data_IF_137296638335
#
_entry.id   IF_137296638335
#
_cell.length_a   1.000
_cell.length_b   1.000
_cell.length_c   1.000
_cell.angle_alpha   90.00
_cell.angle_beta   90.00
_cell.angle_gamma   90.00
#
_symmetry.space_group_name_H-M   'P 1'
#
loop_
_entity.id
_entity.type
_entity.pdbx_description
1 polymer ?
#
# COMPACT_ATOMS: atom_id res chain seq x y z
N UNK A 1 -64.27 -35.78 -3.05
CA UNK A 1 -64.45 -34.35 -2.89
C UNK A 1 -63.79 -33.80 -3.88
N UNK A 2 -64.18 -33.32 -5.46
CA UNK A 2 -64.24 -31.91 -5.82
C UNK A 2 -63.16 -31.17 -6.17
N UNK A 3 -62.28 -31.26 -7.09
CA UNK A 3 -62.57 -30.51 -7.76
C UNK A 3 -61.95 -29.12 -8.12
N UNK A 4 -60.98 -28.68 -9.54
CA UNK A 4 -60.90 -27.89 -10.06
C UNK A 4 -59.58 -26.56 -10.23
N UNK A 5 -58.93 -26.94 -11.15
CA UNK A 5 -58.03 -25.58 -11.65
C UNK A 5 -57.98 -24.58 -11.15
N UNK A 6 -56.96 -23.83 -11.42
CA UNK A 6 -56.49 -22.30 -12.39
C UNK A 6 -55.48 -22.05 -12.67
N UNK A 7 -55.46 -21.57 -13.94
CA UNK A 7 -54.07 -20.89 -14.77
C UNK A 7 -54.38 -19.27 -14.09
N UNK A 8 -53.16 -18.63 -14.12
CA UNK A 8 -52.74 -17.15 -14.29
C UNK A 8 -51.72 -16.98 -15.27
N UNK A 9 -52.23 -16.37 -16.14
CA UNK A 9 -51.28 -15.53 -16.69
C UNK A 9 -50.89 -14.35 -16.18
N UNK A 10 -49.39 -13.20 -16.20
CA UNK A 10 -49.23 -12.34 -16.51
C UNK A 10 -48.16 -11.36 -16.48
N UNK A 11 -47.86 -11.01 -17.45
CA UNK A 11 -47.29 -9.49 -17.30
C UNK A 11 -45.66 -9.39 -17.68
N UNK A 12 -44.91 -9.41 -18.65
CA UNK A 12 -44.07 -8.58 -19.30
C UNK A 12 -44.37 -7.49 -18.36
N UNK A 13 -43.11 -6.85 -17.90
CA UNK A 13 -42.81 -5.57 -17.50
C UNK A 13 -41.31 -5.12 -18.36
N UNK A 14 -41.34 -4.29 -19.28
CA UNK A 14 -40.05 -3.83 -19.88
C UNK A 14 -39.83 -2.42 -19.08
N UNK A 15 -38.24 -2.55 -18.11
CA UNK A 15 -38.27 -1.16 -17.66
C UNK A 15 -37.72 -0.24 -18.99
N UNK A 16 -38.09 1.07 -18.94
CA UNK A 16 -38.07 1.91 -20.19
C UNK A 16 -36.53 2.72 -19.21
N UNK A 17 -35.76 2.73 -20.25
CA UNK A 17 -34.53 3.62 -19.41
C UNK A 17 -35.13 5.16 -19.94
N UNK A 18 -35.32 6.00 -19.00
CA UNK A 18 -35.03 7.20 -19.13
C UNK A 18 -33.56 7.83 -18.69
N UNK A 19 -33.47 8.33 -19.41
CA UNK A 19 -32.62 9.63 -19.77
C UNK A 19 -32.50 10.45 -18.74
N UNK A 20 -32.04 10.27 -17.49
CA UNK A 20 -31.98 11.79 -16.54
C UNK A 20 -30.71 12.60 -16.29
N UNK A 21 -30.32 13.45 -17.36
CA UNK A 21 -28.85 13.90 -17.84
C UNK A 21 -29.18 15.40 -16.01
N UNK A 22 -27.88 15.21 -15.52
CA UNK A 22 -28.03 16.03 -14.32
C UNK A 22 -27.62 17.29 -14.80
N UNK A 23 -27.95 19.01 -14.56
CA UNK A 23 -27.41 19.71 -15.13
C UNK A 23 -26.44 20.02 -14.40
N UNK A 24 -25.44 21.11 -15.19
CA UNK A 24 -23.56 20.93 -15.24
C UNK A 24 -23.71 22.17 -13.77
N UNK A 25 -23.21 21.53 -13.39
CA UNK A 25 -22.99 22.53 -12.34
C UNK A 25 -21.32 23.70 -12.35
N UNK A 26 -21.86 25.00 -12.53
CA UNK A 26 -21.30 25.99 -13.02
C UNK A 26 -19.49 25.82 -11.90
N UNK A 27 -18.79 26.58 -12.49
CA UNK A 27 -17.17 26.33 -11.84
C UNK A 27 -16.99 27.94 -11.58
N UNK A 28 -16.91 28.22 -10.25
CA UNK A 28 -16.82 29.38 -10.15
C UNK A 28 -15.27 30.43 -10.46
N UNK A 29 -15.36 31.40 -10.84
CA UNK A 29 -14.54 32.29 -11.64
C UNK A 29 -13.28 32.84 -10.74
N UNK A 30 -12.24 33.01 -10.87
CA UNK A 30 -11.22 33.37 -10.18
C UNK A 30 -11.31 34.78 -9.89
N UNK A 31 -11.12 35.40 -9.04
CA UNK A 31 -10.67 36.76 -8.72
C UNK A 31 -9.75 37.29 -9.80
N UNK A 32 -9.67 39.04 -10.45
CA UNK A 32 -8.14 39.38 -11.33
C UNK A 32 -7.12 40.12 -10.67
N UNK A 33 -5.88 39.93 -10.88
CA UNK A 33 -4.56 40.30 -10.87
C UNK A 33 -5.31 41.56 -10.93
N UNK A 34 -4.72 42.33 -9.88
CA UNK A 34 -4.49 43.85 -9.98
C UNK A 34 -2.68 43.99 -9.58
N UNK A 35 -2.22 44.15 -10.52
CA UNK A 35 -0.71 44.41 -10.61
C UNK A 35 -0.98 46.34 -10.85
N UNK A 36 0.81 46.63 -10.01
CA UNK A 36 1.00 48.07 -9.99
C UNK A 36 1.32 48.92 -8.90
N UNK A 37 2.15 49.05 -8.08
CA UNK A 37 3.02 49.40 -7.78
C UNK A 37 2.59 51.33 -7.68
N UNK A 38 3.65 52.15 -6.85
CA UNK A 38 4.66 52.43 -6.07
C UNK A 38 5.29 52.86 -4.82
N UNK A 39 6.22 52.65 -4.36
CA UNK A 39 7.11 53.67 -3.33
C UNK A 39 6.78 54.78 -2.82
N UNK A 40 6.93 54.35 -1.48
CA UNK A 40 7.92 55.72 -0.74
C UNK A 40 7.50 55.70 0.86
N UNK A 41 9.02 55.80 0.97
CA UNK A 41 9.24 56.43 2.13
C UNK A 41 8.44 56.20 3.90
N UNK A 42 9.05 55.66 4.89
CA UNK A 42 10.14 56.41 6.28
C UNK A 42 8.82 57.49 6.84
N UNK A 43 8.62 56.80 8.20
CA UNK A 43 8.36 57.29 9.47
C UNK A 43 8.04 56.66 10.51
N UNK A 44 9.04 56.83 11.81
CA UNK A 44 8.99 56.55 13.00
C UNK A 44 7.75 56.62 13.68
N UNK A 45 7.20 55.92 14.87
CA UNK A 45 6.65 56.32 15.85
C UNK A 45 6.72 54.63 16.78
N UNK A 46 7.27 55.62 18.30
CA UNK A 46 7.38 54.82 19.33
C UNK A 46 6.06 54.46 19.66
N UNK A 47 6.26 53.17 20.28
CA UNK A 47 5.13 52.80 21.32
C UNK A 47 6.18 52.00 22.50
N UNK A 48 6.51 52.35 23.40
CA UNK A 48 6.40 51.53 25.36
C UNK A 48 5.58 50.88 25.04
N UNK A 49 5.97 49.27 25.64
CA UNK A 49 4.92 48.62 27.01
C UNK A 49 4.95 47.32 26.79
N UNK A 50 5.57 46.71 27.90
CA UNK A 50 6.07 46.52 29.68
C UNK A 50 6.45 45.10 29.63
N UNK A 51 7.42 44.99 30.46
CA UNK A 51 7.47 44.22 31.59
C UNK A 51 7.26 42.73 30.90
N UNK A 52 7.53 41.86 31.36
CA UNK A 52 8.06 41.12 32.69
C UNK A 52 8.86 39.28 32.15
N UNK A 53 10.00 39.07 32.50
CA UNK A 53 10.49 38.51 32.56
C UNK A 53 11.40 38.39 33.77
N UNK A 54 10.71 36.95 34.63
CA UNK A 54 11.32 36.98 35.43
C UNK A 54 12.48 35.65 35.47
N UNK A 55 14.05 36.78 35.76
CA UNK A 55 15.35 36.18 36.86
C UNK A 55 14.75 34.46 37.40
N UNK A 56 16.39 34.09 36.60
CA UNK A 56 16.72 33.21 37.63
C UNK A 56 18.30 32.92 37.29
N UNK A 57 19.34 33.54 37.66
CA UNK A 57 20.66 33.39 38.54
C UNK A 57 20.66 31.81 38.44
N UNK A 58 22.03 31.38 38.37
CA UNK A 58 23.08 31.40 38.67
C UNK A 58 24.04 30.50 38.12
N UNK A 59 24.92 30.31 37.37
CA UNK A 59 26.42 29.67 38.26
C UNK A 59 27.64 29.96 37.40
N UNK A 60 28.56 31.01 37.85
CA UNK A 60 30.14 30.93 37.12
C UNK A 60 30.95 29.94 36.89
N UNK A 61 31.99 30.03 35.89
CA UNK A 61 33.19 29.03 35.93
C UNK A 61 33.90 29.05 34.98
N UNK A 62 34.68 30.13 34.92
CA UNK A 62 36.09 30.78 34.22
C UNK A 62 36.72 29.66 34.25
N UNK A 63 37.19 30.02 32.67
CA UNK A 63 38.47 30.35 32.51
C UNK A 63 39.23 30.04 30.79
N UNK A 64 39.83 31.37 30.55
CA UNK A 64 40.48 30.98 28.77
C UNK A 64 41.87 31.06 29.20
N UNK A 65 43.14 31.18 28.01
CA UNK A 65 42.97 30.13 27.02
C UNK A 65 45.06 30.20 26.75
N UNK A 66 45.75 29.90 26.11
CA UNK A 66 45.34 29.56 24.98
C UNK A 66 46.68 28.42 23.95
N UNK A 67 46.69 27.63 23.27
CA UNK A 67 48.33 27.92 21.80
C UNK A 67 47.75 26.63 21.34
N UNK A 68 48.09 27.55 19.88
CA UNK A 68 48.18 26.31 18.52
C UNK A 68 49.87 25.73 18.89
N UNK A 69 48.99 24.07 18.46
CA UNK A 69 50.66 23.47 17.60
C UNK A 69 50.21 22.24 16.64
N UNK A 70 50.49 22.39 15.23
CA UNK A 70 50.54 21.47 14.54
C UNK A 70 50.79 20.28 14.26
N UNK A 71 51.18 19.40 13.20
CA UNK A 71 51.63 18.05 13.08
C UNK A 71 50.38 16.62 13.13
N UNK A 72 50.10 16.25 11.77
CA UNK A 72 50.10 14.90 11.75
C UNK A 72 50.79 14.56 11.31
N UNK A 73 51.71 12.98 11.53
CA UNK A 73 51.23 11.94 10.88
C UNK A 73 51.29 10.82 11.71
N UNK A 74 50.99 10.02 10.42
CA UNK A 74 51.28 8.04 10.49
C UNK A 74 50.59 7.24 11.43
N UNK A 75 49.72 5.75 10.47
CA UNK A 75 50.11 4.47 10.97
C UNK A 75 49.67 4.13 12.02
N UNK A 76 48.57 3.12 12.47
CA UNK A 76 48.71 1.42 12.38
C UNK A 76 47.48 1.07 12.72
N UNK A 77 46.69 0.06 12.03
CA UNK A 77 46.52 -1.51 12.02
C UNK A 77 46.56 -2.00 13.44
N UNK A 78 45.26 -2.07 13.98
CA UNK A 78 45.00 -3.42 14.93
C UNK A 78 44.68 -3.87 16.12
N UNK A 79 43.54 -4.14 16.48
CA UNK A 79 43.23 -4.43 17.35
C UNK A 79 41.91 -4.85 18.26
N UNK A 80 41.10 -5.76 17.75
CA UNK A 80 39.81 -6.40 18.87
C UNK A 80 39.12 -5.42 19.70
N UNK A 81 37.70 -5.58 19.77
CA UNK A 81 36.85 -6.11 20.93
C UNK A 81 35.37 -6.41 19.71
N UNK A 82 34.93 -7.27 20.01
CA UNK A 82 34.55 -7.97 20.80
C UNK A 82 33.39 -7.10 22.19
N UNK A 83 31.89 -7.54 21.41
CA UNK A 83 31.31 -7.47 22.40
C UNK A 83 29.57 -7.20 21.78
N UNK A 84 28.53 -8.30 22.23
CA UNK A 84 27.16 -8.17 22.25
C UNK A 84 26.09 -7.94 21.21
N UNK A 85 26.08 -9.49 20.93
CA UNK A 85 24.34 -9.80 21.11
C UNK A 85 23.57 -8.60 21.54
N UNK A 86 22.27 -8.74 19.96
CA UNK A 86 21.06 -8.18 20.35
C UNK A 86 20.30 -9.36 20.08
N UNK A 87 19.86 -10.29 20.32
CA UNK A 87 19.00 -11.16 19.77
C UNK A 87 17.76 -10.31 19.98
N UNK A 88 17.19 -10.10 18.77
CA UNK A 88 15.80 -9.84 17.94
C UNK A 88 14.54 -10.44 18.91
N UNK A 89 14.08 -10.33 19.90
CA UNK A 89 13.09 -10.54 20.71
C UNK A 89 11.90 -11.29 19.31
N UNK A 90 11.57 -12.50 18.86
CA UNK A 90 10.81 -13.29 17.83
C UNK A 90 9.09 -12.68 19.46
N UNK A 91 8.52 -12.03 18.89
CA UNK A 91 7.04 -12.03 19.71
C UNK A 91 6.53 -13.07 19.07
N UNK A 92 6.92 -14.01 20.15
CA UNK A 92 5.36 -15.42 20.17
C UNK A 92 3.96 -15.08 20.68
N UNK A 93 3.32 -15.31 19.77
CA UNK A 93 1.94 -14.79 20.09
C UNK A 93 1.38 -16.01 21.54
N UNK A 94 0.98 -15.50 22.79
CA UNK A 94 0.77 -16.13 23.72
C UNK A 94 -0.58 -16.83 23.60
N UNK A 95 -0.42 -18.21 23.66
CA UNK A 95 -1.56 -18.86 23.46
C UNK A 95 -2.83 -18.39 25.06
N UNK A 96 -3.63 -17.89 24.02
CA UNK A 96 -5.07 -17.83 25.08
C UNK A 96 -4.51 -19.65 25.92
N UNK A 97 -4.85 -19.64 27.25
CA UNK A 97 -5.32 -20.57 27.93
C UNK A 97 -6.62 -20.13 28.21
N UNK A 98 -7.11 -21.05 27.61
CA UNK A 98 -8.30 -21.42 27.29
C UNK A 98 -8.96 -21.95 28.81
N UNK A 99 -9.03 -20.88 29.90
CA UNK A 99 -9.75 -21.45 31.73
C UNK A 99 -10.80 -22.24 31.05
N UNK A 100 -10.46 -23.57 31.62
CA UNK A 100 -11.37 -24.41 31.78
C UNK A 100 -12.22 -23.75 32.54
N UNK A 101 -13.53 -22.70 32.43
CA UNK A 101 -14.84 -23.05 33.05
C UNK A 101 -15.46 -24.21 33.32
N UNK A 102 -15.36 -25.12 34.61
CA UNK A 102 -15.41 -25.68 34.98
C UNK A 102 -17.58 -25.64 35.02
N UNK A 103 -18.39 -26.06 34.43
CA UNK A 103 -19.76 -26.06 33.94
C UNK A 103 -20.31 -26.80 35.69
N UNK A 104 -20.34 -25.27 36.11
CA UNK A 104 -21.61 -25.49 37.49
C UNK A 104 -22.58 -25.36 36.86
N UNK A 105 -23.08 -26.45 36.87
CA UNK A 105 -24.49 -27.47 36.67
C UNK A 105 -25.26 -26.48 37.39
N UNK A 106 -26.22 -25.73 37.21
CA UNK A 106 -27.67 -24.84 38.03
C UNK A 106 -27.84 -26.93 38.71
N UNK A 107 -27.54 -26.47 39.83
CA UNK A 107 -28.81 -27.48 40.47
C UNK A 107 -29.65 -27.68 40.51
N UNK A 108 -30.45 -29.00 39.66
CA UNK A 108 -31.98 -29.36 39.44
C UNK A 108 -32.37 -29.09 41.17
N UNK A 109 -33.24 -28.14 41.40
CA UNK A 109 -34.24 -27.82 42.68
C UNK A 109 -35.24 -29.46 42.63
N UNK A 110 -34.56 -30.37 43.49
CA UNK A 110 -35.44 -31.26 43.37
C UNK A 110 -36.80 -30.58 44.16
N UNK A 111 -37.68 -31.41 44.08
CA UNK A 111 -39.14 -31.10 44.01
C UNK A 111 -39.14 -31.76 45.40
N UNK A 112 -38.67 -31.55 46.54
CA UNK A 112 -39.76 -31.68 47.77
C UNK A 112 -40.97 -31.99 47.83
N UNK A 113 -41.51 -33.29 47.24
CA UNK A 113 -43.17 -32.96 47.48
C UNK A 113 -42.56 -33.73 49.04
N UNK A 114 -43.36 -32.23 50.00
CA UNK A 114 -43.42 -32.47 51.35
C UNK A 114 -45.10 -32.39 51.39
N UNK A 115 -45.77 -33.20 51.19
CA UNK A 115 -47.02 -33.71 51.74
C UNK A 115 -47.55 -32.45 52.49
N UNK A 116 -49.28 -31.64 52.42
CA UNK A 116 -49.93 -30.98 53.29
C UNK A 116 -50.11 -31.50 54.91
N UNK A 117 -49.64 -30.86 55.83
CA UNK A 117 -49.80 -30.75 56.85
C UNK A 117 -51.83 -30.95 57.03
N UNK A 118 -51.49 -32.80 57.90
CA UNK A 118 -53.21 -33.22 58.20
C UNK A 118 -53.82 -32.06 59.38
N UNK A 119 -54.83 -31.52 58.97
CA UNK A 119 -55.79 -31.04 59.87
C UNK A 119 -56.46 -32.03 61.55
N UNK A 120 -55.22 -31.77 62.20
CA UNK A 120 -55.88 -31.99 63.83
C UNK A 120 -56.53 -30.64 63.92
N UNK A 121 -58.40 -31.22 64.22
CA UNK A 121 -58.91 -30.23 64.80
C UNK A 121 -58.88 -30.34 66.53
N UNK A 122 -58.60 -29.34 67.10
CA UNK A 122 -58.96 -29.34 68.39
C UNK A 122 -60.23 -29.08 69.31
N UNK A 123 -60.53 -29.70 70.15
CA UNK A 123 -61.88 -29.60 70.13
C UNK A 123 -61.88 -28.75 71.72
N UNK A 124 -62.80 -27.55 71.14
CA UNK A 124 -63.58 -26.82 72.31
C UNK A 124 -63.65 -27.14 73.56
N UNK A 125 -63.01 -26.39 74.71
CA UNK A 125 -63.54 -26.11 75.45
C UNK A 125 -62.86 -24.72 76.86
N UNK A 126 -63.39 -23.82 76.78
CA UNK A 126 -63.15 -22.80 77.97
C UNK A 126 -62.69 -21.80 77.55
N UNK A 127 -62.77 -20.90 77.24
CA UNK A 127 -62.73 -19.49 77.75
C UNK A 127 -63.11 -18.57 77.41
N UNK A 128 -64.23 -17.71 77.72
CA UNK A 128 -65.02 -16.59 77.50
C UNK A 128 -64.04 -15.14 78.29
N UNK A 129 -62.74 -15.07 77.80
CA UNK A 129 -62.30 -14.19 78.29
C UNK A 129 -61.16 -13.17 77.23
N UNK A 130 -61.08 -13.70 76.43
CA UNK A 130 -59.34 -13.40 76.05
C UNK A 130 -59.61 -12.82 74.39
N UNK A 131 -60.95 -12.22 73.64
CA UNK A 131 -60.97 -11.92 72.66
C UNK A 131 -60.83 -10.59 72.32
N UNK A 132 -60.73 -9.76 73.58
CA UNK A 132 -60.13 -8.43 73.57
C UNK A 132 -58.61 -8.36 73.49
N UNK A 133 -57.89 -9.10 74.01
CA UNK A 133 -56.53 -9.29 73.86
C UNK A 133 -55.70 -9.80 72.64
N UNK A 134 -56.87 -10.46 71.91
CA UNK A 134 -56.27 -11.07 70.41
C UNK A 134 -56.10 -9.96 69.32
N UNK A 135 -57.45 -8.71 69.53
CA UNK A 135 -57.71 -8.05 68.41
C UNK A 135 -57.09 -6.98 69.08
N UNK A 136 -55.57 -6.59 69.86
CA UNK A 136 -54.79 -5.86 70.27
C UNK A 136 -53.53 -6.31 69.85
N UNK A 137 -53.77 -7.33 69.65
CA UNK A 137 -52.43 -8.55 69.41
C UNK A 137 -52.27 -8.42 67.46
N UNK A 138 -53.27 -8.56 67.09
CA UNK A 138 -53.40 -8.19 65.39
C UNK A 138 -53.65 -6.94 64.71
N UNK A 139 -53.35 -5.68 65.70
CA UNK A 139 -53.08 -4.56 65.17
C UNK A 139 -51.63 -4.25 65.28
N UNK A 140 -51.30 -4.67 66.58
CA UNK A 140 -49.63 -4.26 66.83
C UNK A 140 -48.96 -5.03 65.65
N UNK A 141 -49.06 -6.01 65.21
CA UNK A 141 -48.44 -7.51 64.00
C UNK A 141 -49.02 -6.31 62.56
N UNK A 142 -50.12 -6.13 62.47
CA UNK A 142 -50.15 -5.47 61.33
C UNK A 142 -49.58 -4.17 60.81
N UNK A 143 -49.45 -3.11 62.29
CA UNK A 143 -48.50 -2.04 61.91
C UNK A 143 -46.74 -2.48 61.72
N UNK A 144 -46.24 -3.11 62.61
CA UNK A 144 -44.89 -3.93 62.40
C UNK A 144 -44.86 -4.36 61.06
N UNK A 145 -46.01 -5.32 60.06
CA UNK A 145 -45.84 -5.98 58.68
C UNK A 145 -45.50 -4.49 57.78
N UNK A 146 -46.49 -3.87 58.34
CA UNK A 146 -46.75 -2.61 57.31
C UNK A 146 -45.06 -1.73 57.49
N UNK A 147 -44.78 -1.34 58.43
CA UNK A 147 -43.19 -1.00 59.00
C UNK A 147 -42.18 -1.72 58.47
N UNK A 148 -42.44 -2.42 58.43
CA UNK A 148 -40.83 -3.87 57.81
C UNK A 148 -41.48 -3.39 56.06
N UNK A 149 -43.22 -3.70 55.57
CA UNK A 149 -42.84 -3.55 53.81
C UNK A 149 -42.37 -1.94 53.67
N UNK A 150 -42.59 -1.06 54.55
CA UNK A 150 -41.89 0.29 54.22
C UNK A 150 -40.46 0.59 53.95
N UNK A 151 -39.51 -0.26 54.78
CA UNK A 151 -38.33 -0.46 55.42
C UNK A 151 -37.72 -1.12 53.60
N UNK A 152 -38.27 -2.05 53.78
CA UNK A 152 -38.27 -2.89 52.30
C UNK A 152 -38.46 -2.16 50.98
N UNK A 153 -39.51 -1.03 51.10
CA UNK A 153 -39.42 -0.10 49.93
C UNK A 153 -38.23 0.82 49.96
N UNK A 154 -38.12 1.25 51.02
CA UNK A 154 -37.00 2.45 51.16
C UNK A 154 -35.39 1.51 50.93
N UNK A 155 -35.32 0.20 51.39
CA UNK A 155 -34.40 -0.53 50.73
C UNK A 155 -33.92 -0.60 48.94
N UNK A 156 -35.00 -1.19 48.24
CA UNK A 156 -35.18 -1.12 47.08
C UNK A 156 -35.00 0.14 46.13
N UNK A 157 -35.47 1.42 46.89
CA UNK A 157 -35.34 2.91 46.27
C UNK A 157 -33.84 3.04 46.54
N UNK A 158 -32.79 2.49 47.53
CA UNK A 158 -31.69 2.99 47.77
C UNK A 158 -30.65 1.69 47.00
N UNK A 159 -31.35 0.73 46.60
CA UNK A 159 -29.96 -0.30 45.96
C UNK A 159 -30.63 0.09 44.12
N UNK A 160 -31.45 0.62 44.07
CA UNK A 160 -31.73 1.23 42.77
C UNK A 160 -31.07 2.76 42.04
N UNK A 161 -30.90 3.94 43.31
CA UNK A 161 -30.28 4.83 43.58
C UNK A 161 -28.45 4.06 42.78
N UNK A 162 -28.18 3.16 44.15
CA UNK A 162 -26.96 2.81 43.90
C UNK A 162 -26.33 2.44 42.52
N UNK A 163 -27.54 1.30 41.86
CA UNK A 163 -27.01 1.15 40.38
C UNK A 163 -27.47 2.06 39.58
N UNK A 164 -27.93 2.86 39.10
CA UNK A 164 -28.17 4.35 38.78
C UNK A 164 -26.18 5.03 39.19
N UNK A 165 -26.42 5.04 40.04
CA UNK A 165 -24.83 6.01 40.04
C UNK A 165 -23.74 4.91 39.85
N UNK A 166 -23.69 3.38 39.66
CA UNK A 166 -22.47 2.75 39.26
C UNK A 166 -22.74 2.42 37.53
N UNK A 167 -23.60 2.66 37.03
CA UNK A 167 -23.92 3.16 35.58
C UNK A 167 -23.77 4.25 35.12
N UNK A 168 -24.21 5.21 35.82
CA UNK A 168 -23.28 6.33 35.16
C UNK A 168 -22.15 6.54 35.41
N UNK A 169 -21.30 6.06 36.67
CA UNK A 169 -19.82 5.74 36.60
C UNK A 169 -19.30 5.58 35.66
N UNK A 170 -20.25 4.03 34.93
CA UNK A 170 -19.45 3.21 34.12
C UNK A 170 -19.48 3.78 32.82
N UNK A 171 -20.55 4.67 32.46
CA UNK A 171 -20.35 5.68 31.53
C UNK A 171 -19.64 6.56 31.51
N UNK A 172 -19.52 7.58 32.47
CA UNK A 172 -18.45 8.65 32.94
C UNK A 172 -16.91 7.50 32.13
N UNK A 173 -16.15 6.23 32.59
CA UNK A 173 -15.95 6.06 32.13
C UNK A 173 -15.23 5.34 30.89
N UNK A 174 -15.98 5.12 30.09
CA UNK A 174 -16.31 4.95 28.68
C UNK A 174 -15.99 5.74 28.08
N UNK A 175 -16.61 7.07 27.91
CA UNK A 175 -16.19 8.41 27.48
C UNK A 175 -14.72 8.86 27.88
N UNK A 176 -14.23 9.11 29.10
CA UNK A 176 -13.27 9.72 28.95
C UNK A 176 -11.87 8.56 28.28
N UNK A 177 -12.47 7.29 28.49
CA UNK A 177 -11.64 6.41 27.12
C UNK A 177 -11.56 6.59 26.36
N UNK A 178 -12.74 6.84 25.25
CA UNK A 178 -12.94 7.28 23.91
C UNK A 178 -12.63 8.69 23.85
N UNK A 179 -12.44 9.61 24.73
CA UNK A 179 -11.78 10.89 24.56
C UNK A 179 -10.29 10.70 24.48
N UNK A 180 -9.77 10.24 25.32
CA UNK A 180 -8.37 9.45 25.14
C UNK A 180 -8.00 8.48 23.95
N UNK A 181 -8.66 7.90 23.48
CA UNK A 181 -8.02 6.97 22.46
C UNK A 181 -8.43 8.01 21.19
N UNK A 182 -9.29 9.39 21.20
CA UNK A 182 -9.36 10.26 19.62
C UNK A 182 -7.87 10.91 20.36
N UNK A 183 -7.69 11.57 21.27
CA UNK A 183 -6.78 12.23 21.11
C UNK A 183 -5.21 11.42 21.06
N UNK A 184 -5.66 10.25 21.02
CA UNK A 184 -4.19 9.37 20.72
C UNK A 184 -4.07 9.59 19.50
N UNK A 185 -4.76 8.99 18.47
CA UNK A 185 -5.54 9.35 17.00
C UNK A 185 -4.93 10.28 16.33
N UNK A 186 -5.32 11.53 17.08
CA UNK A 186 -5.19 13.15 16.43
C UNK A 186 -3.67 13.03 16.84
N UNK A 187 -2.83 12.80 17.64
CA UNK A 187 -2.01 13.00 18.43
C UNK A 187 -0.62 12.08 17.67
N UNK A 188 -1.59 10.67 16.65
CA UNK A 188 -0.49 9.97 15.88
C UNK A 188 -0.22 10.63 14.48
N UNK A 189 -1.64 11.22 14.07
CA UNK A 189 -2.24 11.64 12.77
C UNK A 189 -1.18 12.82 12.49
N UNK A 190 -0.91 13.69 14.16
CA UNK A 190 0.04 14.85 13.67
C UNK A 190 1.56 14.51 13.47
N UNK A 191 1.96 13.74 14.01
CA UNK A 191 3.09 12.72 14.16
C UNK A 191 3.41 12.34 12.33
N UNK A 192 2.79 11.45 11.96
CA UNK A 192 2.06 11.56 10.85
C UNK A 192 2.27 12.73 9.55
N UNK A 193 1.96 13.48 9.43
CA UNK A 193 1.85 14.93 9.32
C UNK A 193 3.19 15.34 9.08
N UNK A 194 4.12 15.46 10.54
CA UNK A 194 5.59 16.15 10.58
C UNK A 194 6.19 15.57 10.26
N UNK A 195 6.29 13.75 10.27
CA UNK A 195 7.55 13.12 9.34
C UNK A 195 6.80 13.01 7.86
N UNK A 196 5.76 13.31 7.14
CA UNK A 196 5.56 13.92 5.79
C UNK A 196 5.93 15.14 5.65
N UNK A 197 5.64 16.34 5.99
CA UNK A 197 6.36 17.80 5.70
C UNK A 197 8.16 17.57 6.30
N UNK A 198 8.59 16.98 7.18
CA UNK A 198 10.13 16.61 6.92
C UNK A 198 10.57 15.45 5.75
N UNK A 199 9.78 14.69 5.19
CA UNK A 199 10.43 14.09 4.11
C UNK A 199 10.34 14.87 3.11
N UNK A 200 9.20 15.77 3.28
CA UNK A 200 9.18 16.56 1.88
C UNK A 200 10.07 17.63 1.67
N UNK A 201 10.47 18.22 2.97
CA UNK A 201 11.59 19.30 2.63
C UNK A 201 12.77 18.61 2.67
N UNK A 202 13.21 17.34 3.43
CA UNK A 202 14.44 16.65 2.96
C UNK A 202 15.26 16.31 1.13
N UNK A 203 13.80 15.98 0.76
CA UNK A 203 13.30 15.41 -0.86
C UNK A 203 13.77 17.13 -1.80
N UNK A 204 13.10 17.78 -1.14
CA UNK A 204 13.03 19.65 -1.30
C UNK A 204 14.94 19.78 -1.60
N UNK A 205 15.27 19.67 -0.35
CA UNK A 205 16.59 19.95 -0.09
C UNK A 205 17.96 18.89 -1.24
N UNK A 206 17.77 18.17 -1.51
CA UNK A 206 18.32 16.95 -2.13
C UNK A 206 18.16 17.43 -3.93
N UNK A 207 16.95 17.67 -4.26
CA UNK A 207 16.31 18.05 -5.26
C UNK A 207 17.49 19.26 -5.68
N UNK A 208 17.65 19.99 -4.67
CA UNK A 208 18.07 21.26 -5.09
C UNK A 208 19.80 21.22 -4.91
N UNK A 209 19.96 20.03 -4.09
CA UNK A 209 21.70 19.54 -4.39
C UNK A 209 22.39 18.97 -5.67
N UNK A 210 20.98 18.28 -6.61
CA UNK A 210 21.12 17.56 -7.45
C UNK A 210 21.25 18.91 -8.52
N UNK A 211 20.44 19.95 -8.55
CA UNK A 211 20.63 20.89 -9.60
C UNK A 211 21.89 21.43 -8.93
N UNK A 212 22.36 22.15 -8.28
CA UNK A 212 23.61 22.15 -8.21
C UNK A 212 24.48 21.47 -8.77
N UNK A 213 24.52 20.21 -8.73
CA UNK A 213 25.63 19.11 -9.01
C UNK A 213 25.78 19.27 -10.25
N UNK A 214 24.18 19.47 -11.15
CA UNK A 214 24.45 19.02 -12.44
C UNK A 214 24.98 20.50 -13.02
N UNK A 215 24.64 21.62 -12.29
CA UNK A 215 25.00 23.06 -13.04
C UNK A 215 26.61 23.21 -12.67
N UNK A 216 27.21 22.38 -11.71
CA UNK A 216 29.02 22.71 -11.85
C UNK A 216 29.54 20.95 -13.04
N UNK A 217 28.67 20.49 -12.90
CA UNK A 217 29.29 19.37 -14.15
C UNK A 217 28.64 19.80 -15.32
N UNK A 218 27.74 20.51 -15.50
CA UNK A 218 27.87 21.38 -17.37
C UNK A 218 28.73 22.61 -16.96
N UNK A 219 29.09 23.08 -15.92
CA UNK A 219 30.48 24.23 -16.08
C UNK A 219 31.55 23.54 -16.68
N UNK A 220 31.99 22.37 -15.43
CA UNK A 220 33.41 21.46 -15.46
C UNK A 220 32.83 20.97 -16.97
N UNK A 221 32.38 20.43 -17.68
CA UNK A 221 32.46 19.93 -19.35
C UNK A 221 32.56 21.25 -20.15
N UNK A 222 31.93 22.23 -20.13
CA UNK A 222 32.40 23.51 -20.52
C UNK A 222 33.42 23.85 -20.47
N UNK A 223 34.40 23.83 -19.01
CA UNK A 223 35.70 24.14 -18.93
C UNK A 223 36.89 23.21 -19.85
N UNK A 224 36.51 21.83 -19.65
CA UNK A 224 37.18 21.00 -20.67
C UNK A 224 37.20 21.13 -22.34
N UNK A 225 35.87 21.30 -22.36
CA UNK A 225 35.65 21.36 -23.46
C UNK A 225 36.40 23.17 -24.34
N UNK A 226 36.55 24.19 -23.93
CA UNK A 226 37.17 25.19 -24.03
C UNK A 226 39.01 25.13 -23.82
N UNK A 227 39.26 24.18 -22.88
CA UNK A 227 41.09 23.75 -22.64
C UNK A 227 40.91 22.46 -23.56
N UNK A 228 40.58 21.94 -23.93
CA UNK A 228 40.54 20.89 -25.65
C UNK A 228 40.76 21.92 -26.76
N UNK A 229 40.00 22.80 -26.80
CA UNK A 229 39.74 23.84 -28.35
C UNK A 229 41.29 24.58 -28.16
N UNK A 230 41.63 25.07 -27.08
CA UNK A 230 42.75 25.94 -26.71
C UNK A 230 43.87 24.72 -26.79
N UNK A 231 44.08 23.89 -26.35
CA UNK A 231 44.96 22.53 -26.95
C UNK A 231 45.31 22.44 -28.57
N UNK A 232 44.12 22.06 -29.15
CA UNK A 232 44.03 22.26 -30.60
C UNK A 232 44.71 23.39 -31.12
N UNK A 233 44.04 24.88 -30.61
CA UNK A 233 44.87 25.73 -31.08
C UNK A 233 46.42 25.98 -31.41
N UNK A 234 46.26 25.73 -29.96
CA UNK A 234 48.02 25.26 -29.72
C UNK A 234 48.92 24.76 -30.90
N UNK A 235 48.06 23.22 -31.00
CA UNK A 235 48.55 22.18 -32.19
C UNK A 235 48.40 22.59 -33.15
N UNK A 236 47.50 23.39 -33.47
CA UNK A 236 47.84 23.99 -35.05
C UNK A 236 48.37 24.93 -35.56
N UNK A 237 49.02 26.38 -34.67
CA UNK A 237 49.58 27.04 -34.65
C UNK A 237 51.10 26.20 -34.75
N UNK A 238 51.66 25.26 -34.03
CA UNK A 238 52.93 24.89 -33.98
C UNK A 238 53.24 23.99 -35.21
N UNK A 239 51.72 23.46 -35.89
CA UNK A 239 52.21 22.80 -37.43
C UNK A 239 52.44 23.79 -38.13
N UNK A 240 51.70 24.82 -38.66
CA UNK A 240 52.19 25.92 -39.12
C UNK A 240 53.31 26.55 -39.58
N UNK A 241 54.08 26.93 -38.38
CA UNK A 241 55.00 27.20 -38.11
C UNK A 241 56.36 25.93 -38.68
N UNK A 242 56.21 25.02 -38.76
CA UNK A 242 57.32 23.68 -38.75
C UNK A 242 56.55 23.31 -40.22
N UNK A 243 55.90 23.78 -40.78
CA UNK A 243 55.82 23.53 -42.59
C UNK A 243 56.57 24.21 -43.42
N UNK A 244 56.91 25.48 -42.43
CA UNK A 244 57.52 26.38 -43.71
C UNK A 244 59.22 26.54 -43.96
N UNK A 245 59.68 25.27 -42.85
CA UNK A 245 61.03 24.83 -42.87
C UNK A 245 61.63 23.51 -43.40
N UNK A 246 60.89 22.98 -44.37
CA UNK A 246 61.60 21.75 -44.96
C UNK A 246 61.02 21.68 -47.06
N UNK A 247 62.20 22.91 -47.05
CA UNK A 247 62.74 22.39 -48.69
C UNK A 247 64.04 21.63 -48.59
N UNK A 248 63.65 20.90 -49.47
CA UNK A 248 64.68 20.23 -50.52
C UNK A 248 65.98 19.36 -50.25
N UNK A 249 66.01 18.26 -50.03
CA UNK A 249 66.57 17.06 -50.10
C UNK A 249 65.87 15.53 -50.16
N UNK A 250 65.63 14.66 -50.51
CA UNK A 250 66.71 14.28 -51.77
C UNK A 250 66.87 12.78 -51.56
N UNK A 251 66.75 11.83 -52.83
CA UNK A 251 67.13 10.65 -53.41
C UNK A 251 67.05 9.04 -52.10
N UNK A 252 66.23 8.80 -52.81
CA UNK A 252 66.80 6.78 -52.44
C UNK A 252 65.51 6.10 -51.87
N UNK A 253 64.61 5.18 -51.88
CA UNK A 253 65.27 4.07 -52.75
C UNK A 253 63.73 2.65 -52.16
N UNK A 254 63.57 1.90 -53.33
CA UNK A 254 63.04 0.60 -53.06
C UNK A 254 61.28 0.04 -53.12
N UNK A 255 60.70 0.35 -53.78
CA UNK A 255 60.66 -1.03 -54.71
C UNK A 255 60.21 -2.07 -54.33
N UNK A 256 59.32 -2.76 -53.26
CA UNK A 256 59.00 -3.89 -53.58
C UNK A 256 57.33 -3.93 -52.20
N UNK A 257 56.11 -4.26 -52.99
CA UNK A 257 55.99 -5.55 -53.64
C UNK A 257 54.68 -6.00 -52.50
N UNK A 258 53.46 -5.73 -52.84
CA UNK A 258 52.44 -7.12 -52.76
C UNK A 258 51.15 -6.47 -53.20
N UNK A 259 50.27 -7.03 -54.18
CA UNK A 259 49.30 -6.74 -54.91
C UNK A 259 47.83 -7.66 -53.47
N UNK A 260 46.96 -7.12 -53.13
CA UNK A 260 46.12 -7.39 -52.06
C UNK A 260 44.90 -7.00 -52.79
N UNK A 261 44.21 -7.48 -53.57
CA UNK A 261 42.87 -7.70 -54.17
C UNK A 261 42.06 -8.14 -54.04
N UNK A 262 40.84 -7.42 -53.03
CA UNK A 262 39.43 -7.93 -52.46
C UNK A 262 39.19 -8.43 -54.22
N UNK A 263 38.17 -9.72 -54.03
CA UNK A 263 37.56 -10.47 -54.84
C UNK A 263 36.10 -9.81 -55.07
N UNK A 264 35.67 -9.24 -56.26
CA UNK A 264 34.12 -8.49 -56.39
C UNK A 264 33.28 -10.13 -56.40
N UNK A 265 32.70 -10.60 -55.31
CA UNK A 265 31.73 -11.60 -55.06
C UNK A 265 30.24 -10.93 -55.67
N UNK A 266 30.12 -11.42 -57.19
CA UNK A 266 28.97 -12.19 -57.97
C UNK A 266 27.54 -11.31 -57.44
N UNK A 267 27.00 -10.54 -58.53
CA UNK A 267 26.17 -10.59 -58.92
C UNK A 267 25.92 -11.59 -59.50
N UNK A 268 24.69 -12.25 -58.90
CA UNK A 268 23.63 -13.63 -58.97
C UNK A 268 22.62 -13.52 -59.02
N UNK A 269 22.53 -13.17 -60.61
CA UNK A 269 21.13 -13.49 -61.24
C UNK A 269 20.17 -14.25 -61.06
N UNK A 270 19.03 -14.02 -61.36
CA UNK A 270 17.77 -15.10 -61.56
C UNK A 270 16.79 -16.07 -60.42
N UNK A 271 15.68 -15.33 -60.54
CA UNK A 271 14.51 -16.32 -61.13
C UNK A 271 14.39 -17.33 -60.06
N UNK A 272 13.79 -16.92 -58.64
CA UNK A 272 12.84 -17.68 -58.26
C UNK A 272 11.29 -16.86 -58.32
N UNK A 273 10.59 -16.94 -58.99
CA UNK A 273 8.94 -16.50 -59.20
C UNK A 273 8.92 -17.46 -58.42
N UNK A 274 8.87 -18.07 -56.96
CA UNK A 274 8.03 -18.51 -56.02
C UNK A 274 6.56 -18.08 -55.47
N UNK A 275 5.39 -18.50 -56.13
CA UNK A 275 4.33 -17.11 -55.38
C UNK A 275 4.18 -17.62 -53.70
N UNK A 276 4.22 -16.50 -52.95
CA UNK A 276 3.72 -16.20 -51.62
C UNK A 276 2.78 -17.46 -51.40
N UNK A 277 2.91 -18.33 -50.95
CA UNK A 277 1.79 -19.30 -50.53
C UNK A 277 1.61 -18.19 -49.46
N UNK A 278 0.41 -17.98 -49.29
CA UNK A 278 -0.44 -17.04 -47.96
C UNK A 278 -0.16 -18.09 -47.14
N UNK A 279 1.35 -18.33 -46.23
CA UNK A 279 1.23 -18.41 -45.46
C UNK A 279 0.79 -17.33 -43.85
N UNK A 280 -0.32 -17.09 -44.11
CA UNK A 280 -1.25 -15.99 -42.87
C UNK A 280 0.26 -16.02 -42.36
N UNK A 281 0.70 -15.01 -42.23
CA UNK A 281 1.63 -13.87 -41.53
C UNK A 281 1.00 -13.70 -40.16
N UNK A 282 2.00 -14.41 -39.29
CA UNK A 282 1.08 -13.66 -37.56
C UNK A 282 1.65 -12.36 -37.50
N UNK A 283 0.57 -11.74 -37.51
CA UNK A 283 0.26 -10.16 -38.09
C UNK A 283 1.24 -9.79 -36.63
N UNK A 284 2.52 -9.25 -36.75
CA UNK A 284 3.13 -8.33 -35.48
C UNK A 284 1.64 -7.37 -35.37
N UNK A 285 0.85 -7.55 -33.98
CA UNK A 285 0.29 -6.72 -33.44
C UNK A 285 0.50 -5.08 -33.64
N UNK A 286 0.03 -4.44 -34.04
CA UNK A 286 0.31 -2.96 -33.97
C UNK A 286 0.51 -2.21 -32.93
N UNK A 287 1.51 -0.98 -32.57
CA UNK A 287 1.80 -1.11 -31.09
C UNK A 287 0.92 -0.35 -30.43
N UNK A 288 -0.70 0.48 -31.74
CA UNK A 288 -1.45 0.73 -31.03
C UNK A 288 -2.40 -0.18 -30.10
N UNK A 289 -2.59 -1.42 -30.62
CA UNK A 289 -3.28 -2.34 -30.29
C UNK A 289 -2.15 -3.55 -29.19
N UNK A 290 -1.59 -3.43 -28.90
CA UNK A 290 -0.32 -3.55 -27.77
C UNK A 290 -0.89 -2.43 -26.48
N UNK A 291 -0.99 -1.17 -27.01
CA UNK A 291 -1.13 -0.24 -25.87
C UNK A 291 -2.18 -0.64 -25.51
N UNK A 292 -3.23 -0.57 -26.13
CA UNK A 292 -5.18 -0.59 -25.94
C UNK A 292 -5.13 -2.20 -25.23
N UNK A 293 -4.38 -2.77 -25.58
CA UNK A 293 -4.46 -4.29 -25.19
C UNK A 293 -3.83 -4.21 -23.61
N UNK A 294 -2.61 -3.64 -22.92
CA UNK A 294 -1.92 -3.22 -22.29
C UNK A 294 -3.05 -2.89 -21.16
N UNK A 295 -3.85 -1.55 -21.42
CA UNK A 295 -4.71 -0.98 -20.72
C UNK A 295 -6.12 -1.61 -20.39
N UNK A 296 -6.09 -2.52 -20.92
CA UNK A 296 -7.30 -3.75 -20.82
C UNK A 296 -6.86 -4.60 -19.44
N UNK A 297 -5.46 -5.41 -19.70
CA UNK A 297 -4.70 -6.10 -19.16
C UNK A 297 -4.95 -5.38 -17.46
N UNK A 298 -4.34 -4.12 -17.29
CA UNK A 298 -3.89 -2.87 -16.27
C UNK A 298 -5.28 -3.27 -15.44
N UNK A 299 -6.97 -2.63 -16.35
CA UNK A 299 -8.28 -2.42 -15.54
C UNK A 299 -8.47 -3.87 -15.22
N UNK A 300 -8.36 -5.06 -16.11
CA UNK A 300 -8.65 -6.03 -15.40
C UNK A 300 -8.12 -6.84 -14.65
N UNK A 301 -7.17 -6.58 -14.21
CA UNK A 301 -6.29 -6.84 -12.95
C UNK A 301 -6.99 -6.46 -11.67
N UNK A 302 -6.81 -4.67 -11.73
CA UNK A 302 -7.91 -3.94 -10.69
C UNK A 302 -9.44 -4.76 -10.39
N UNK A 303 -9.82 -5.25 -11.48
CA UNK A 303 -11.09 -5.47 -11.14
C UNK A 303 -10.93 -7.16 -10.93
N UNK A 304 -9.84 -7.75 -10.50
CA UNK A 304 -10.14 -9.01 -10.81
C UNK A 304 -10.53 -9.81 -8.97
N UNK A 305 -10.24 -9.03 -8.20
CA UNK A 305 -10.80 -8.91 -6.83
C UNK A 305 -12.51 -8.73 -6.51
N UNK A 306 -12.79 -7.83 -7.44
CA UNK A 306 -14.75 -7.47 -7.03
C UNK A 306 -15.11 -8.76 -8.19
N UNK A 307 -14.51 -9.38 -9.56
CA UNK A 307 -15.30 -10.66 -9.87
C UNK A 307 -14.89 -11.47 -9.43
N UNK A 308 -13.99 -11.97 -8.42
CA UNK A 308 -14.04 -12.95 -7.24
C UNK A 308 -14.87 -13.02 -6.52
N UNK A 309 -15.00 -11.37 -5.86
CA UNK A 309 -16.53 -11.44 -4.82
C UNK A 309 -17.54 -12.14 -5.75
N UNK A 310 -17.87 -11.92 -6.93
CA UNK A 310 -19.30 -12.23 -7.21
C UNK A 310 -19.75 -13.23 -7.34
N UNK A 311 -18.45 -13.90 -7.76
CA UNK A 311 -18.76 -15.65 -8.16
C UNK A 311 -16.98 -16.06 -8.70
N UNK A 312 -17.35 -17.40 -8.73
CA UNK A 312 -15.77 -18.26 -8.95
C UNK A 312 -15.24 -18.04 -10.42
N UNK A 313 -14.03 -17.52 -10.18
CA UNK A 313 -13.38 -17.35 -11.42
C UNK A 313 -12.94 -18.06 -12.81
N UNK A 314 -13.49 -17.83 -13.72
CA UNK A 314 -13.01 -18.62 -15.16
C UNK A 314 -11.45 -18.68 -15.91
N UNK A 315 -11.45 -19.24 -16.37
CA UNK A 315 -9.87 -19.66 -17.26
C UNK A 315 -9.65 -17.66 -18.07
N UNK A 316 -11.21 -17.49 -18.66
CA UNK A 316 -10.90 -16.24 -19.41
C UNK A 316 -10.89 -14.85 -18.24
N UNK A 317 -11.05 -15.22 -17.35
CA UNK A 317 -11.13 -14.04 -16.76
C UNK A 317 -10.22 -13.55 -15.84
N UNK A 318 -9.28 -14.69 -16.05
CA UNK A 318 -7.69 -14.10 -15.79
C UNK A 318 -6.34 -13.19 -16.75
N UNK A 319 -6.36 -12.07 -16.86
CA UNK A 319 -5.61 -11.40 -17.54
C UNK A 319 -4.59 -11.71 -17.76
N UNK A 320 -4.54 -12.78 -19.10
CA UNK A 320 -3.03 -12.94 -19.50
C UNK A 320 -2.75 -11.98 -20.45
N UNK A 321 -0.94 -12.16 -19.81
CA UNK A 321 -0.01 -11.14 -20.85
C UNK A 321 0.01 -11.57 -22.12
N UNK A 322 -1.08 -10.89 -22.71
CA UNK A 322 -1.32 -11.38 -24.58
C UNK A 322 -2.34 -10.44 -25.26
N UNK A 323 -1.74 -10.11 -26.40
CA UNK A 323 -2.94 -9.26 -26.91
C UNK A 323 -4.06 -9.23 -27.04
N UNK A 324 -4.42 -10.74 -28.09
CA UNK A 324 -5.77 -11.48 -27.48
C UNK A 324 -5.48 -12.75 -26.29
N UNK A 325 -7.11 -12.71 -25.86
CA UNK A 325 -6.87 -13.16 -24.66
C UNK A 325 -7.08 -15.07 -25.22
N UNK A 326 -6.22 -15.75 -24.17
CA UNK A 326 -6.63 -17.29 -25.06
C UNK A 326 -7.87 -18.08 -24.50
N UNK A 327 -7.82 -19.35 -25.09
CA UNK A 327 -9.43 -19.72 -24.57
C UNK A 327 -9.05 -20.89 -23.67
N UNK A 328 -7.74 -21.80 -23.90
CA UNK A 328 -7.19 -22.64 -23.33
C UNK A 328 -5.41 -22.21 -22.78
N UNK A 329 -5.11 -23.28 -22.15
CA UNK A 329 -3.52 -22.97 -21.92
C UNK A 329 -2.95 -23.41 -23.10
N UNK A 330 -3.42 -24.34 -24.02
CA UNK A 330 -2.55 -24.63 -25.15
C UNK A 330 -2.06 -23.11 -26.08
N UNK A 331 -3.34 -22.19 -25.98
CA UNK A 331 -3.32 -20.83 -26.82
C UNK A 331 -2.54 -20.00 -26.27
N UNK A 332 -1.11 -20.31 -25.28
CA UNK A 332 -0.58 -19.42 -24.58
C UNK A 332 0.67 -19.70 -25.29
N UNK A 333 1.15 -18.92 -26.46
CA UNK A 333 2.79 -18.73 -27.15
C UNK A 333 3.51 -18.09 -26.44
N UNK A 334 5.34 -18.15 -26.38
CA UNK A 334 5.96 -17.43 -26.09
C UNK A 334 6.13 -16.00 -26.61
N UNK A 335 6.52 -15.82 -27.79
CA UNK A 335 6.42 -14.70 -28.34
C UNK A 335 5.22 -13.64 -28.18
N UNK A 336 4.29 -13.71 -27.81
CA UNK A 336 3.07 -13.51 -27.60
C UNK A 336 3.09 -12.56 -26.66
N UNK A 337 3.87 -13.36 -25.51
CA UNK A 337 4.02 -13.01 -24.22
C UNK A 337 5.08 -12.16 -24.16
N UNK A 338 6.33 -12.70 -24.65
CA UNK A 338 7.13 -11.59 -24.85
C UNK A 338 7.01 -10.34 -25.60
N UNK A 339 6.45 -10.27 -26.66
CA UNK A 339 5.79 -8.72 -27.57
C UNK A 339 5.06 -7.81 -26.72
N UNK A 340 4.17 -8.81 -26.07
CA UNK A 340 3.38 -8.22 -24.89
C UNK A 340 4.37 -7.42 -23.84
N UNK A 341 5.21 -8.14 -23.31
CA UNK A 341 5.89 -7.48 -22.17
C UNK A 341 7.02 -6.73 -22.33
N UNK A 342 7.74 -7.31 -23.29
CA UNK A 342 8.49 -6.04 -23.81
C UNK A 342 8.05 -5.27 -24.53
N UNK A 343 7.10 -4.58 -24.56
CA UNK A 343 6.59 -3.43 -25.96
C UNK A 343 6.69 -2.68 -24.92
N UNK A 344 7.75 -1.36 -26.23
CA UNK A 344 8.06 -0.02 -25.61
C UNK A 344 6.38 1.26 -25.31
N UNK A 345 5.62 0.33 -25.90
CA UNK A 345 3.98 1.07 -25.83
C UNK A 345 3.84 1.48 -23.91
N UNK A 346 4.39 -0.02 -22.77
CA UNK A 346 3.62 0.67 -21.82
C UNK A 346 5.01 0.58 -21.09
N UNK A 347 5.02 1.09 -20.09
CA UNK A 347 5.91 1.66 -18.92
C UNK A 347 6.71 1.99 -19.56
N UNK A 348 6.98 3.08 -20.03
CA UNK A 348 8.47 4.08 -21.04
C UNK A 348 9.48 3.98 -20.09
N UNK A 349 9.34 4.77 -18.59
CA UNK A 349 10.06 4.60 -17.54
C UNK A 349 10.97 3.28 -17.15
N UNK A 350 10.26 1.93 -17.33
CA UNK A 350 11.27 0.85 -16.79
C UNK A 350 11.94 0.30 -17.99
N UNK A 351 13.25 -0.16 -17.81
CA UNK A 351 13.88 -1.15 -18.38
C UNK A 351 13.56 -2.52 -19.20
N UNK A 352 13.59 -3.06 -19.93
CA UNK A 352 12.48 -4.54 -20.30
C UNK A 352 12.97 -5.56 -19.11
N UNK A 353 14.43 -5.68 -18.83
CA UNK A 353 14.44 -6.36 -17.30
C UNK A 353 13.51 -6.36 -16.12
N UNK A 354 13.29 -5.04 -16.04
CA UNK A 354 12.58 -4.55 -14.59
C UNK A 354 11.24 -4.98 -14.85
N UNK A 355 10.68 -4.65 -16.23
CA UNK A 355 9.18 -5.08 -17.04
C UNK A 355 8.95 -6.57 -16.31
N UNK A 356 9.63 -7.97 -16.74
CA UNK A 356 10.13 -9.14 -16.63
C UNK A 356 9.94 -9.21 -15.11
N UNK A 357 11.02 -8.72 -14.28
CA UNK A 357 10.48 -8.79 -12.94
C UNK A 357 9.83 -8.43 -12.32
N UNK A 358 8.77 -7.28 -12.66
CA UNK A 358 7.29 -7.15 -12.17
C UNK A 358 6.33 -8.59 -12.85
N UNK A 359 6.48 -8.24 -13.56
CA UNK A 359 5.56 -9.61 -14.39
C UNK A 359 5.72 -11.12 -13.14
N UNK A 360 7.13 -11.17 -13.24
CA UNK A 360 7.27 -12.41 -12.36
C UNK A 360 7.07 -12.22 -10.90
N UNK A 361 6.76 -11.01 -10.39
CA UNK A 361 6.24 -10.71 -9.20
C UNK A 361 5.14 -11.34 -8.87
N UNK A 362 3.64 -10.87 -9.92
CA UNK A 362 2.85 -11.13 -10.89
C UNK A 362 1.90 -12.44 -10.71
N UNK A 363 3.24 -12.96 -11.87
CA UNK A 363 2.73 -14.34 -11.86
C UNK A 363 3.24 -15.59 -11.16
N UNK A 364 3.87 -15.26 -9.66
CA UNK A 364 4.74 -15.67 -9.23
C UNK A 364 3.83 -17.66 -8.50
N UNK A 365 4.13 -18.74 -9.02
CA UNK A 365 3.04 -19.58 -8.71
C UNK A 365 2.12 -19.73 -7.15
N UNK A 366 3.57 -19.23 -6.11
CA UNK A 366 2.84 -19.57 -4.96
C UNK A 366 1.69 -18.49 -4.39
N UNK A 367 2.29 -17.09 -5.00
CA UNK A 367 1.55 -16.00 -4.77
C UNK A 367 -0.34 -16.60 -5.49
N UNK A 368 -0.16 -16.39 -6.58
CA UNK A 368 -1.33 -16.84 -7.64
C UNK A 368 -1.80 -17.91 -7.05
N UNK A 369 -1.16 -19.12 -6.43
CA UNK A 369 -2.19 -20.19 -5.68
C UNK A 369 -3.05 -19.52 -4.91
N UNK A 370 -1.76 -19.17 -3.84
CA UNK A 370 -2.52 -19.17 -2.37
C UNK A 370 -4.07 -18.15 -2.64
N UNK A 371 -3.83 -16.90 -3.68
CA UNK A 371 -4.68 -15.58 -3.76
C UNK A 371 -5.72 -15.68 -4.32
N UNK A 372 -5.71 -16.73 -5.58
CA UNK A 372 -6.69 -16.46 -7.00
C UNK A 372 -6.97 -18.08 -6.98
N UNK A 373 -6.29 -19.37 -6.70
CA UNK A 373 -6.99 -20.24 -7.03
C UNK A 373 -8.23 -21.12 -5.90
N UNK A 374 -7.77 -20.60 -5.02
CA UNK A 374 -9.44 -21.04 -4.22
C UNK A 374 -10.45 -20.25 -4.68
N UNK A 375 -10.39 -19.50 -5.38
CA UNK A 375 -11.80 -18.64 -5.89
C UNK A 375 -11.88 -19.05 -7.85
N UNK A 376 -11.02 -19.89 -7.66
CA UNK A 376 -11.48 -20.41 -9.09
C UNK A 376 -12.22 -21.95 -9.57
N UNK A 377 -12.90 -21.60 -10.64
CA UNK A 377 -14.01 -22.51 -10.85
C UNK A 377 -13.10 -24.05 -10.61
N UNK A 378 -13.64 -24.85 -10.06
CA UNK A 378 -12.57 -26.43 -10.20
C UNK A 378 -12.16 -27.54 -11.34
N UNK A 379 -13.31 -27.01 -12.35
CA UNK A 379 -12.99 -27.49 -13.85
C UNK A 379 -11.76 -26.83 -14.30
N UNK A 380 -12.08 -25.48 -14.00
CA UNK A 380 -10.41 -24.47 -14.47
C UNK A 380 -9.08 -24.74 -14.12
N UNK A 381 -9.26 -25.07 -12.70
CA UNK A 381 -7.81 -24.55 -11.86
C UNK A 381 -6.99 -25.34 -12.26
N UNK A 382 -6.97 -26.89 -12.78
CA UNK A 382 -5.37 -27.05 -13.48
C UNK A 382 -4.87 -26.71 -14.39
N UNK A 383 -5.77 -26.20 -15.33
CA UNK A 383 -5.65 -25.48 -16.59
C UNK A 383 -4.47 -23.91 -16.05
N UNK A 384 -5.24 -23.29 -15.15
CA UNK A 384 -4.98 -21.91 -14.78
C UNK A 384 -3.53 -22.03 -13.85
N UNK A 385 -3.57 -23.43 -13.42
CA UNK A 385 -2.28 -23.33 -12.71
C UNK A 385 -1.03 -23.97 -13.76
N UNK A 386 -1.22 -24.67 -14.72
CA UNK A 386 -0.46 -24.93 -15.89
C UNK A 386 -0.47 -23.78 -16.50
N UNK A 387 -1.32 -22.85 -17.32
CA UNK A 387 -1.09 -21.40 -17.69
C UNK A 387 0.04 -21.09 -16.89
N UNK A 388 -0.17 -20.30 -15.92
CA UNK A 388 0.59 -19.86 -14.80
C UNK A 388 1.91 -20.14 -14.60
N UNK A 389 2.09 -21.67 -14.43
CA UNK A 389 3.54 -22.13 -14.55
C UNK A 389 4.48 -21.98 -16.36
N UNK A 390 3.70 -21.95 -17.40
CA UNK A 390 4.09 -21.32 -18.63
C UNK A 390 4.54 -19.99 -18.90
N UNK A 391 3.59 -19.17 -18.14
CA UNK A 391 3.86 -17.57 -18.35
C UNK A 391 5.14 -17.56 -17.52
N UNK A 392 5.67 -18.07 -16.43
CA UNK A 392 6.91 -17.68 -15.69
C UNK A 392 7.59 -18.68 -16.10
N UNK A 393 7.38 -19.80 -16.82
CA UNK A 393 8.38 -20.26 -17.41
C UNK A 393 9.11 -19.32 -18.70
N UNK A 394 8.65 -18.92 -19.83
CA UNK A 394 8.46 -17.83 -20.53
C UNK A 394 9.23 -16.75 -19.87
N UNK A 395 8.68 -15.98 -18.64
CA UNK A 395 9.48 -14.98 -17.93
C UNK A 395 10.96 -15.36 -17.51
N UNK A 396 10.94 -16.60 -17.07
CA UNK A 396 12.21 -16.62 -16.41
C UNK A 396 13.40 -16.97 -18.21
N UNK A 397 12.85 -17.32 -18.97
CA UNK A 397 13.58 -17.36 -20.28
C UNK A 397 13.99 -16.40 -21.22
N UNK A 398 13.34 -15.01 -20.87
CA UNK A 398 13.21 -13.72 -20.77
C UNK A 398 14.26 -13.13 -20.14
N UNK A 399 14.66 -13.55 -18.97
CA UNK A 399 14.95 -12.97 -18.04
C UNK A 399 16.55 -13.57 -17.91
N UNK A 400 16.47 -14.99 -17.88
CA UNK A 400 18.04 -15.67 -18.46
C UNK A 400 18.76 -15.64 -19.44
N UNK A 401 17.70 -14.85 -20.91
CA UNK A 401 18.04 -14.95 -22.63
C UNK A 401 18.41 -13.04 -22.59
N UNK A 402 19.78 -12.87 -22.48
CA UNK A 402 19.81 -11.65 -23.68
C UNK A 402 19.40 -11.79 -24.92
N UNK A 403 18.48 -11.73 -25.40
CA UNK A 403 17.56 -11.21 -26.81
C UNK A 403 17.89 -12.22 -27.52
N UNK A 404 18.80 -13.26 -27.48
CA UNK A 404 18.86 -14.32 -28.49
C UNK A 404 17.88 -15.22 -29.08
N UNK A 405 16.75 -15.02 -29.49
CA UNK A 405 16.16 -15.69 -30.12
C UNK A 405 16.49 -15.60 -31.46
N UNK A 406 17.99 -16.24 -31.04
CA UNK A 406 18.52 -17.45 -32.29
C UNK A 406 17.70 -18.44 -32.95
N UNK A 407 17.43 -18.87 -33.76
CA UNK A 407 16.78 -19.75 -34.71
C UNK A 407 16.99 -21.46 -34.14
N UNK A 408 15.87 -21.59 -33.58
CA UNK A 408 16.10 -22.85 -33.14
C UNK A 408 17.17 -23.99 -34.14
N UNK A 409 18.09 -25.23 -33.50
CA UNK A 409 19.16 -25.74 -34.29
C UNK A 409 17.93 -26.98 -34.97
#
# INVERSE_FOLDING_TARGET
>A
MRTATARTDSSSNSPRSTSSIPPTRKEPTPPPSTDKAPRSQKATVESDADEDATDSEVEEGSNKPPASTTHTPVSSKAVVDDTSSSKTAEEQPIPLEREHRPYSQPYVNERIALSPPSNTTPTSDGTRSTRQDMESNDRKTTQEVEEARERLRQMNLKEDDLRQKNEAAKQRERERRELEERQKREAAEQREREKKEQEAFAKQQEFERREKEAKSRYEERKRSEDAKKERERSRRATWDNSSSRTSYSGAGGGTSGFPGSPPPCASFGSGFSASPAKFGGAGSASSQDVAAAWEKYDNAWTALPDKAAQGPLRWRDIPWPMVAQPSKSGDLVNDAIANFILSPTHSQSKSPKERIREALLIWHPDRFESRWLPKCVEKDREEIKSGVGFVVRCLNELMSGDGAFGPPP
#
